data_IF_831866042860
#
_entry.id   IF_831866042860
#
_cell.length_a   1.000
_cell.length_b   1.000
_cell.length_c   1.000
_cell.angle_alpha   90.00
_cell.angle_beta   90.00
_cell.angle_gamma   90.00
#
_symmetry.space_group_name_H-M   'P 1'
#
loop_
_entity.id
_entity.type
_entity.pdbx_description
1 polymer ?
#
# COMPACT_ATOMS: atom_id res chain seq x y z
N UNK A 1 5.99 6.69 5.09
CA UNK A 1 5.09 6.92 3.38
C UNK A 1 5.71 5.41 3.35
N UNK A 2 5.20 4.54 3.53
CA UNK A 2 5.44 3.25 2.99
C UNK A 2 5.57 2.89 1.94
N UNK A 3 5.82 2.65 0.66
CA UNK A 3 5.57 2.01 -0.49
C UNK A 3 5.94 0.00 -0.62
N UNK A 4 4.67 0.02 -1.41
CA UNK A 4 4.76 -1.54 -1.72
C UNK A 4 3.96 -1.58 -2.96
N UNK A 5 4.32 -2.91 -4.25
CA UNK A 5 3.75 -3.14 -5.03
C UNK A 5 2.25 -3.04 -4.97
N UNK A 6 1.80 -3.32 -5.91
CA UNK A 6 0.00 -3.39 -5.94
C UNK A 6 -0.25 -5.39 -5.70
N UNK A 7 0.98 -6.21 -6.37
CA UNK A 7 0.30 -7.30 -6.09
C UNK A 7 0.67 -7.68 -4.56
N UNK A 8 1.86 -7.14 -3.62
CA UNK A 8 2.03 -7.36 -2.46
C UNK A 8 0.28 -6.67 -1.70
N UNK A 9 -0.26 -5.06 -2.19
CA UNK A 9 -1.00 -4.73 -1.62
C UNK A 9 -2.00 -4.95 -1.65
N UNK A 10 -2.87 -6.16 -2.82
CA UNK A 10 -3.86 -6.54 -3.17
C UNK A 10 -3.88 -8.07 -2.50
N UNK A 11 -2.57 -8.42 -2.06
CA UNK A 11 -3.13 -9.83 -1.22
C UNK A 11 -2.38 -9.67 -0.18
N UNK A 12 -2.37 -8.50 0.84
CA UNK A 12 -2.25 -8.58 1.90
C UNK A 12 -2.96 -7.17 2.80
N UNK A 13 -4.14 -7.17 1.94
CA UNK A 13 -5.29 -6.09 1.58
C UNK A 13 -5.14 -5.46 2.87
N UNK A 14 -6.29 -6.37 3.95
CA UNK A 14 -6.94 -5.87 5.02
C UNK A 14 -5.31 -5.43 6.25
N UNK A 15 -4.17 -6.04 6.34
CA UNK A 15 -3.08 -5.48 6.79
C UNK A 15 -2.64 -4.13 6.56
N UNK A 16 -2.74 -3.89 4.82
CA UNK A 16 -2.72 -2.98 4.27
C UNK A 16 -3.34 -1.97 4.83
N UNK A 17 -4.66 -1.92 5.11
CA UNK A 17 -5.87 -0.87 5.59
C UNK A 17 -5.42 -0.66 7.10
N UNK A 18 -5.33 -1.26 7.57
CA UNK A 18 -5.21 -1.31 9.24
C UNK A 18 -4.14 -0.88 9.56
N UNK A 19 -2.58 -0.21 8.47
CA UNK A 19 -1.41 -0.10 8.58
C UNK A 19 -1.89 1.75 8.32
N UNK A 20 -2.81 1.89 7.71
CA UNK A 20 -3.31 3.71 7.27
C UNK A 20 -4.37 3.91 8.23
N UNK A 21 -5.12 2.80 9.08
CA UNK A 21 -5.87 3.51 10.66
C UNK A 21 -5.12 3.42 11.74
N UNK A 22 -4.16 3.15 12.13
CA UNK A 22 -3.31 2.34 12.95
C UNK A 22 -2.77 3.43 12.88
N UNK A 23 -1.57 3.25 12.34
CA UNK A 23 -0.27 4.36 12.32
C UNK A 23 -0.78 5.81 11.65
N UNK A 24 -1.87 5.84 11.05
CA UNK A 24 -2.16 7.55 10.31
C UNK A 24 -1.33 7.61 9.24
N UNK A 25 -0.68 6.57 8.95
CA UNK A 25 0.46 6.74 8.08
C UNK A 25 -0.30 6.18 6.08
N UNK A 26 0.09 6.96 5.36
CA UNK A 26 -0.24 6.87 3.73
C UNK A 26 0.59 5.95 3.08
N UNK A 27 0.02 4.86 2.66
CA UNK A 27 0.58 3.99 2.06
C UNK A 27 0.72 4.08 0.30
N UNK A 28 1.98 4.25 -0.32
CA UNK A 28 2.28 4.24 -1.59
C UNK A 28 1.95 2.96 -2.70
N UNK A 29 1.47 3.07 -3.29
CA UNK A 29 1.09 1.29 -4.01
C UNK A 29 1.50 1.74 -5.69
N UNK A 30 2.54 1.18 -5.53
CA UNK A 30 3.43 0.70 -7.02
C UNK A 30 2.76 -0.13 -7.80
N UNK A 31 2.86 0.33 -9.34
CA UNK A 31 2.16 -0.40 -10.20
C UNK A 31 3.28 -0.69 -11.18
N UNK A 32 3.60 -1.62 -12.09
CA UNK A 32 4.98 -1.47 -13.27
C UNK A 32 4.72 -0.52 -14.17
N UNK A 33 3.37 -0.46 -14.23
CA UNK A 33 2.97 0.20 -15.58
C UNK A 33 2.45 1.83 -15.80
N UNK A 34 2.53 2.14 -14.19
CA UNK A 34 2.06 3.15 -13.87
C UNK A 34 2.78 4.14 -13.70
N UNK A 35 2.72 5.83 -14.82
CA UNK A 35 3.72 7.18 -14.04
C UNK A 35 3.78 7.13 -12.57
N UNK A 36 4.85 7.73 -12.21
CA UNK A 36 5.08 8.13 -10.65
C UNK A 36 4.11 9.24 -10.12
#
# INVERSE_FOLDING_TARGET
MHAINFTDARKHFAETMKRVTDDAEPVRVMRRDAPD
#
